data_IF_367630333876
#
_entry.id   IF_367630333876
#
_cell.length_a   1.000
_cell.length_b   1.000
_cell.length_c   1.000
_cell.angle_alpha   90.00
_cell.angle_beta   90.00
_cell.angle_gamma   90.00
#
_symmetry.space_group_name_H-M   'P 1'
#
loop_
_entity.id
_entity.type
_entity.pdbx_description
1 polymer ?
#
# COMPACT_ATOMS: atom_id res chain seq x y z
N UNK A 1 -23.07 -43.75 7.39
CA UNK A 1 -22.29 -43.33 7.88
C UNK A 1 -20.97 -42.55 7.54
N UNK A 2 -20.27 -43.76 6.54
CA UNK A 2 -19.04 -42.95 5.91
C UNK A 2 -19.16 -41.82 5.28
N UNK A 3 -20.40 -41.69 4.28
CA UNK A 3 -20.85 -40.62 3.22
C UNK A 3 -21.21 -39.25 4.17
N UNK A 4 -21.49 -39.36 5.30
CA UNK A 4 -21.17 -37.97 5.68
C UNK A 4 -19.92 -37.46 6.76
N UNK A 5 -19.21 -38.09 6.71
CA UNK A 5 -17.95 -37.89 7.00
C UNK A 5 -17.31 -37.61 5.78
N UNK A 6 -17.57 -38.27 4.76
CA UNK A 6 -16.52 -37.51 3.62
C UNK A 6 -17.40 -36.30 3.03
N UNK A 7 -18.25 -36.02 2.96
CA UNK A 7 -19.14 -34.98 2.75
C UNK A 7 -17.97 -33.66 3.39
N UNK A 8 -17.67 -33.94 4.72
CA UNK A 8 -17.36 -33.04 5.49
C UNK A 8 -15.71 -32.95 5.94
N UNK A 9 -14.93 -34.03 5.14
CA UNK A 9 -13.64 -33.40 4.99
C UNK A 9 -13.81 -33.26 3.65
N UNK A 10 -14.19 -33.17 2.65
CA UNK A 10 -14.38 -32.32 1.09
C UNK A 10 -14.60 -30.74 1.79
N UNK A 11 -15.80 -30.56 2.23
CA UNK A 11 -15.99 -29.22 2.65
C UNK A 11 -14.77 -28.63 3.31
N UNK A 12 -14.03 -29.35 4.14
CA UNK A 12 -12.78 -28.96 5.12
C UNK A 12 -11.74 -28.42 4.16
N UNK A 13 -11.32 -29.48 3.13
CA UNK A 13 -10.74 -29.00 2.54
C UNK A 13 -10.24 -28.21 1.40
N UNK A 14 -11.70 -27.69 1.10
CA UNK A 14 -12.32 -26.47 -0.13
C UNK A 14 -12.13 -25.44 1.04
N UNK A 15 -12.97 -25.66 1.97
CA UNK A 15 -12.58 -24.07 2.58
C UNK A 15 -11.48 -23.68 3.23
N UNK A 16 -10.29 -24.80 3.58
CA UNK A 16 -8.75 -24.44 3.83
C UNK A 16 -8.49 -24.20 2.39
N UNK A 17 -8.43 -24.72 1.52
CA UNK A 17 -7.89 -24.32 0.23
C UNK A 17 -8.07 -22.55 -0.09
N UNK A 18 -9.29 -22.64 -0.06
CA UNK A 18 -10.03 -20.92 -0.05
C UNK A 18 -9.29 -19.94 1.06
N UNK A 19 -9.22 -20.45 1.91
CA UNK A 19 -8.77 -19.75 3.49
C UNK A 19 -6.88 -19.72 3.20
N UNK A 20 -6.32 -20.02 2.14
CA UNK A 20 -5.22 -20.14 1.61
C UNK A 20 -4.61 -19.16 1.05
N UNK A 21 -5.87 -19.38 -0.69
CA UNK A 21 -5.86 -18.41 -1.43
C UNK A 21 -6.03 -17.08 -0.96
N UNK A 22 -7.29 -16.88 -0.14
CA UNK A 22 -7.65 -15.48 0.27
C UNK A 22 -6.66 -15.09 1.39
N UNK A 23 -5.36 -15.53 2.14
CA UNK A 23 -4.45 -15.36 3.14
C UNK A 23 -5.12 -14.82 4.56
N UNK A 24 -4.55 -15.22 5.56
CA UNK A 24 -5.28 -15.06 6.97
C UNK A 24 -5.19 -14.06 7.41
N UNK A 25 -5.28 -12.93 6.72
CA UNK A 25 -4.88 -11.38 6.97
C UNK A 25 -6.35 -10.60 6.71
N UNK A 26 -6.45 -11.36 5.98
CA UNK A 26 -8.33 -10.26 5.68
C UNK A 26 -9.55 -11.06 6.46
N UNK A 27 -9.62 -12.50 6.90
CA UNK A 27 -10.85 -12.94 7.12
C UNK A 27 -10.68 -12.68 9.13
N UNK A 28 -9.59 -12.37 9.70
CA UNK A 28 -9.49 -12.25 11.24
C UNK A 28 -9.70 -10.73 11.74
N UNK A 29 -9.85 -9.53 10.57
CA UNK A 29 -10.27 -8.76 10.76
C UNK A 29 -11.52 -8.25 10.49
N UNK A 30 -12.78 -8.67 9.43
CA UNK A 30 -14.10 -9.03 8.97
C UNK A 30 -14.63 -9.81 10.65
N UNK A 31 -14.18 -11.22 10.84
CA UNK A 31 -14.91 -11.20 12.23
C UNK A 31 -14.79 -10.67 13.45
N UNK A 32 -13.60 -10.29 13.70
CA UNK A 32 -13.50 -9.51 14.60
C UNK A 32 -14.80 -7.94 14.56
N UNK A 33 -15.20 -7.97 13.78
CA UNK A 33 -15.94 -6.69 13.91
C UNK A 33 -17.44 -7.08 13.56
N UNK A 34 -17.83 -8.65 13.27
CA UNK A 34 -19.33 -9.15 12.81
C UNK A 34 -19.26 -9.64 14.79
N UNK A 35 -18.35 -9.98 15.37
CA UNK A 35 -18.67 -10.75 16.50
C UNK A 35 -18.98 -9.79 18.03
N UNK A 36 -18.56 -8.40 18.07
CA UNK A 36 -18.42 -7.27 18.56
C UNK A 36 -19.95 -6.67 18.82
N UNK A 37 -21.12 -6.67 18.54
CA UNK A 37 -21.80 -6.28 18.75
C UNK A 37 -23.33 -6.71 19.00
N UNK A 38 -23.97 -6.79 20.16
CA UNK A 38 -25.03 -6.83 19.78
C UNK A 38 -25.41 -5.50 20.60
N UNK A 39 -26.69 -4.95 20.20
CA UNK A 39 -26.97 -3.45 20.45
C UNK A 39 -27.47 -2.82 21.74
N UNK A 40 -26.79 -1.74 22.08
CA UNK A 40 -27.30 -1.66 23.45
C UNK A 40 -27.63 0.15 23.08
N UNK A 41 -28.79 0.75 22.80
CA UNK A 41 -29.22 2.17 22.87
C UNK A 41 -28.69 3.13 23.73
N UNK A 42 -27.63 3.29 24.23
CA UNK A 42 -27.53 3.98 25.54
C UNK A 42 -26.44 5.22 25.56
N UNK A 43 -25.83 5.61 23.86
CA UNK A 43 -24.94 6.67 24.16
C UNK A 43 -24.96 7.90 22.87
N UNK A 44 -26.00 8.27 22.88
CA UNK A 44 -26.21 9.58 22.04
C UNK A 44 -25.20 10.78 23.10
N UNK A 45 -24.71 10.73 23.83
CA UNK A 45 -23.97 11.30 25.17
C UNK A 45 -22.45 10.82 25.65
N UNK A 46 -22.04 10.32 24.72
CA UNK A 46 -20.74 10.58 24.92
C UNK A 46 -19.61 11.47 23.77
N UNK A 47 -18.88 12.13 23.67
CA UNK A 47 -18.37 13.02 23.22
C UNK A 47 -16.55 11.89 23.13
N UNK A 48 -17.18 11.52 22.32
CA UNK A 48 -15.89 10.04 21.59
C UNK A 48 -14.56 11.06 22.02
N UNK A 49 -13.88 10.39 23.10
CA UNK A 49 -12.44 10.57 23.03
C UNK A 49 -11.63 10.64 21.45
N UNK A 50 -11.99 11.67 20.29
CA UNK A 50 -10.78 11.47 19.41
C UNK A 50 -9.75 10.70 19.29
N UNK A 51 -9.84 9.59 18.99
CA UNK A 51 -8.84 8.44 18.91
C UNK A 51 -7.33 9.26 18.38
N UNK A 52 -6.92 9.93 19.54
CA UNK A 52 -5.45 10.06 18.45
C UNK A 52 -5.42 8.65 18.09
N UNK A 53 -5.21 7.83 16.88
CA UNK A 53 -4.54 7.38 15.93
C UNK A 53 -3.15 8.29 16.25
N UNK A 54 -2.60 8.35 17.16
CA UNK A 54 -0.79 8.41 16.84
C UNK A 54 -0.61 7.63 15.62
N UNK A 55 -0.82 8.60 14.73
CA UNK A 55 0.04 8.42 13.54
C UNK A 55 1.53 8.50 14.15
N UNK A 56 2.42 7.78 14.31
CA UNK A 56 3.92 7.43 14.20
C UNK A 56 4.31 9.01 13.83
N UNK A 57 4.78 9.43 14.45
CA UNK A 57 5.07 10.80 14.20
C UNK A 57 5.64 11.02 12.67
N UNK A 58 5.13 11.19 11.93
CA UNK A 58 6.01 10.58 10.65
C UNK A 58 6.80 11.50 9.79
N UNK A 59 7.96 11.26 10.06
CA UNK A 59 8.63 12.49 9.50
C UNK A 59 8.04 13.04 7.93
N UNK A 60 8.33 14.23 8.33
CA UNK A 60 7.33 15.31 7.17
C UNK A 60 7.98 14.93 5.74
N UNK A 61 9.29 14.74 5.44
CA UNK A 61 9.93 14.27 4.05
C UNK A 61 9.11 12.88 3.76
N UNK A 62 8.91 11.48 4.85
CA UNK A 62 8.56 10.55 4.58
C UNK A 62 7.31 10.46 3.82
N UNK A 63 6.83 11.73 4.80
CA UNK A 63 5.20 11.74 4.05
C UNK A 63 5.07 12.21 2.65
N UNK A 64 5.73 13.48 2.35
CA UNK A 64 6.07 13.89 1.08
C UNK A 64 5.91 12.79 -0.29
N UNK A 65 7.28 12.21 0.58
CA UNK A 65 6.94 10.62 -0.44
C UNK A 65 6.32 9.88 -0.44
N UNK A 66 5.55 9.72 0.35
CA UNK A 66 4.19 9.18 0.24
C UNK A 66 2.97 9.29 -0.44
N UNK A 67 2.63 10.83 -0.16
CA UNK A 67 1.38 11.58 -0.98
C UNK A 67 2.49 11.39 -2.82
N UNK A 68 3.62 11.69 -3.03
CA UNK A 68 4.22 11.70 -4.53
C UNK A 68 3.73 10.31 -4.91
N UNK A 69 4.30 9.27 -3.92
CA UNK A 69 3.66 7.74 -4.19
C UNK A 69 2.70 7.50 -4.57
N UNK A 70 2.09 7.93 -3.51
CA UNK A 70 0.52 7.88 -4.07
C UNK A 70 -0.18 8.78 -5.36
N UNK A 71 0.30 9.63 -5.48
CA UNK A 71 -0.01 10.54 -6.94
C UNK A 71 0.27 9.81 -8.44
N UNK A 72 1.76 9.52 -7.91
CA UNK A 72 2.03 8.64 -9.21
C UNK A 72 1.59 7.20 -9.74
N UNK A 73 1.38 6.49 -8.78
CA UNK A 73 0.84 4.92 -8.07
C UNK A 73 -1.09 5.08 -9.02
N UNK A 74 -1.46 6.44 -8.67
CA UNK A 74 -2.95 6.42 -9.20
C UNK A 74 -2.92 7.40 -10.58
N UNK A 75 -2.09 7.87 -11.05
CA UNK A 75 -1.94 8.21 -12.43
C UNK A 75 -1.77 7.17 -13.21
N UNK A 76 -0.78 6.17 -12.75
CA UNK A 76 -0.21 4.96 -13.49
C UNK A 76 -1.76 4.45 -13.48
N UNK A 77 -2.20 3.80 -12.03
CA UNK A 77 -3.33 3.24 -12.28
C UNK A 77 -4.96 3.42 -13.49
N UNK A 78 -4.84 4.72 -13.40
CA UNK A 78 -6.01 5.74 -14.36
C UNK A 78 -5.16 5.12 -15.81
N UNK A 79 -4.19 5.21 -16.28
CA UNK A 79 -3.46 4.95 -17.60
C UNK A 79 -3.19 3.34 -17.55
N UNK A 80 -4.09 2.27 -17.28
CA UNK A 80 -3.68 0.87 -17.36
C UNK A 80 -2.56 0.45 -16.73
N UNK A 81 -1.86 1.05 -16.15
CA UNK A 81 -0.38 1.09 -15.36
C UNK A 81 -0.68 0.08 -14.22
N UNK A 82 -1.22 -0.91 -13.95
CA UNK A 82 -1.79 -1.52 -13.07
C UNK A 82 -0.26 -2.29 -12.37
N UNK A 83 0.30 -2.71 -12.71
CA UNK A 83 1.17 -3.45 -11.97
C UNK A 83 2.37 -2.59 -11.59
N UNK A 84 2.81 -1.51 -12.20
CA UNK A 84 3.51 -0.65 -11.73
C UNK A 84 3.03 0.67 -11.07
N UNK A 85 2.01 0.53 -10.44
CA UNK A 85 0.28 1.41 -9.52
C UNK A 85 0.97 0.55 -8.36
N UNK A 86 1.06 -1.07 -8.72
CA UNK A 86 0.83 -1.91 -7.43
C UNK A 86 2.17 -1.87 -6.91
N UNK A 87 3.16 -1.79 -7.40
CA UNK A 87 4.64 -1.83 -7.29
C UNK A 87 4.88 -0.73 -5.91
N UNK A 88 4.94 0.38 -7.19
CA UNK A 88 4.80 2.00 -6.38
C UNK A 88 3.77 2.15 -4.90
N UNK A 89 2.94 1.35 -4.84
CA UNK A 89 2.05 1.68 -3.62
C UNK A 89 2.58 0.41 -2.37
N UNK A 90 3.35 -0.66 -2.90
CA UNK A 90 3.78 -1.83 -1.83
C UNK A 90 4.88 -1.49 -1.51
N UNK A 91 5.76 -0.61 -2.19
CA UNK A 91 7.30 0.14 -1.67
C UNK A 91 6.69 1.31 -1.02
N UNK A 92 6.05 1.98 -1.19
CA UNK A 92 5.49 3.05 -0.07
C UNK A 92 4.81 2.56 0.93
N UNK A 93 4.54 1.47 0.94
CA UNK A 93 3.66 0.53 2.17
C UNK A 93 4.66 0.41 3.34
N UNK A 94 6.46 -0.12 2.28
CA UNK A 94 7.16 -0.19 3.46
C UNK A 94 8.08 0.73 4.15
N UNK A 95 7.69 1.80 3.79
CA UNK A 95 8.35 2.86 4.57
C UNK A 95 7.96 3.73 6.33
N UNK A 96 6.67 3.08 6.12
CA UNK A 96 6.34 2.45 7.28
C UNK A 96 6.52 2.12 8.21
N UNK A 97 7.52 0.71 7.98
CA UNK A 97 7.97 0.15 9.01
C UNK A 97 9.78 -0.38 8.85
N UNK A 98 10.13 0.00 7.34
CA UNK A 98 11.14 0.39 7.20
C UNK A 98 11.33 0.94 6.12
N UNK A 99 12.13 2.29 6.77
CA UNK A 99 12.09 3.43 5.61
C UNK A 99 13.34 3.57 4.48
N UNK A 100 14.67 3.05 4.84
CA UNK A 100 15.64 2.64 4.13
C UNK A 100 15.21 1.42 2.53
N UNK A 101 14.44 0.78 3.54
CA UNK A 101 14.08 -0.72 2.23
C UNK A 101 13.26 0.19 1.72
N UNK A 102 11.77 0.73 1.87
CA UNK A 102 11.09 1.67 0.62
C UNK A 102 11.53 2.30 0.07
N UNK A 103 12.67 3.32 0.40
CA UNK A 103 13.17 4.05 -0.28
C UNK A 103 14.27 3.96 -1.50
N UNK A 104 14.48 2.52 -1.46
CA UNK A 104 15.63 1.86 -2.07
C UNK A 104 14.47 0.76 -3.27
N UNK A 105 13.38 0.51 -2.38
CA UNK A 105 12.33 -0.42 -3.16
C UNK A 105 11.58 0.79 -4.96
N UNK A 106 11.82 2.38 -3.73
CA UNK A 106 11.02 2.82 -5.00
C UNK A 106 11.76 3.44 -6.13
N UNK A 107 12.99 3.62 -5.56
CA UNK A 107 14.09 3.68 -6.68
C UNK A 107 14.59 3.21 -7.39
N UNK A 108 14.34 1.53 -7.40
CA UNK A 108 14.03 0.55 -8.41
C UNK A 108 12.85 0.59 -9.27
N UNK A 109 11.84 1.04 -8.58
CA UNK A 109 10.42 0.85 -9.36
C UNK A 109 10.75 2.25 -9.99
N UNK A 110 11.09 3.43 -10.22
CA UNK A 110 11.51 4.66 -10.49
C UNK A 110 12.01 4.31 -11.44
N UNK A 111 13.54 3.89 -11.59
CA UNK A 111 14.08 3.22 -13.27
C UNK A 111 13.26 2.30 -13.60
N UNK A 112 12.48 1.19 -13.41
CA UNK A 112 11.84 1.04 -14.51
C UNK A 112 10.35 1.63 -15.12
N UNK A 113 9.85 2.37 -14.45
CA UNK A 113 8.49 3.16 -15.42
C UNK A 113 9.04 4.31 -16.33
N UNK A 114 10.86 4.79 -16.32
CA UNK A 114 10.77 5.38 -17.28
C UNK A 114 11.09 4.90 -18.68
N UNK A 115 11.12 3.28 -18.82
CA UNK A 115 10.35 2.81 -20.13
C UNK A 115 9.00 2.68 -20.55
N UNK A 116 8.20 3.37 -19.45
CA UNK A 116 6.34 3.18 -19.86
C UNK A 116 6.49 4.53 -20.91
N UNK A 117 6.30 3.60 -22.42
CA UNK A 117 5.79 4.60 -23.57
C UNK A 117 4.22 4.94 -23.62
N UNK A 118 3.93 6.28 -23.39
CA UNK A 118 3.30 7.07 -23.25
C UNK A 118 2.46 7.26 -24.86
N UNK A 119 1.58 7.02 -25.39
CA UNK A 119 1.35 7.61 -26.39
C UNK A 119 1.04 8.97 -26.97
N UNK A 120 0.43 9.07 -26.00
CA UNK A 120 0.38 11.09 -25.42
C UNK A 120 1.12 11.54 -25.53
N UNK A 121 1.49 12.55 -25.77
CA UNK A 121 2.59 13.64 -25.50
C UNK A 121 2.31 14.83 -24.26
N UNK A 122 1.09 14.75 -24.23
CA UNK A 122 0.37 15.85 -22.77
C UNK A 122 0.70 15.13 -21.96
N UNK A 123 -0.26 13.88 -21.50
CA UNK A 123 0.04 12.74 -20.56
C UNK A 123 1.44 12.30 -20.24
N UNK A 124 1.96 12.35 -21.56
CA UNK A 124 4.04 11.93 -21.37
C UNK A 124 4.38 12.83 -20.73
N UNK A 125 4.64 13.73 -20.81
CA UNK A 125 4.60 15.21 -19.77
C UNK A 125 4.42 15.19 -18.47
N UNK A 126 3.04 15.21 -18.16
CA UNK A 126 2.49 14.94 -16.79
C UNK A 126 3.08 13.69 -15.92
N UNK A 127 3.48 12.75 -16.37
CA UNK A 127 4.11 11.35 -16.27
C UNK A 127 5.56 12.11 -15.77
N UNK A 128 6.45 12.88 -16.55
CA UNK A 128 7.39 13.19 -16.25
C UNK A 128 7.15 13.76 -14.78
N UNK A 129 6.87 14.63 -14.99
CA UNK A 129 6.86 15.65 -13.64
C UNK A 129 6.26 14.75 -12.82
N UNK A 130 5.02 14.08 -12.20
CA UNK A 130 5.22 12.85 -11.47
C UNK A 130 6.15 12.14 -11.17
N UNK A 131 6.89 11.71 -11.64
CA UNK A 131 8.24 10.79 -11.98
C UNK A 131 9.26 11.67 -11.26
N UNK A 132 9.35 12.99 -11.63
CA UNK A 132 10.35 14.22 -11.08
C UNK A 132 10.06 14.45 -9.68
N UNK A 133 8.82 14.48 -9.50
CA UNK A 133 8.70 14.97 -7.75
C UNK A 133 8.82 13.78 -7.11
N UNK A 134 8.33 12.57 -7.06
CA UNK A 134 8.43 11.47 -6.80
C UNK A 134 9.89 11.33 -6.46
N UNK A 135 10.89 11.36 -7.35
CA UNK A 135 12.04 11.42 -7.20
C UNK A 135 12.41 12.54 -6.61
N UNK A 136 12.97 13.70 -6.71
CA UNK A 136 13.37 14.89 -5.79
C UNK A 136 12.52 14.57 -4.32
N UNK A 137 11.84 13.89 -3.95
CA UNK A 137 10.79 13.68 -2.42
C UNK A 137 11.84 12.50 -2.16
N UNK A 138 12.25 11.78 -2.57
CA UNK A 138 13.19 10.31 -2.22
C UNK A 138 14.35 10.74 -1.86
N UNK A 139 14.99 11.71 -3.19
CA UNK A 139 16.31 11.99 -2.81
C UNK A 139 16.43 12.97 -1.91
N UNK A 140 16.22 13.82 -1.34
CA UNK A 140 15.66 14.61 -0.22
C UNK A 140 15.50 13.74 0.89
N UNK A 141 14.89 12.94 0.87
CA UNK A 141 14.58 11.93 2.19
C UNK A 141 16.00 10.76 2.47
N UNK A 142 16.56 10.20 1.14
CA UNK A 142 17.60 9.23 0.85
C UNK A 142 19.16 10.01 1.76
N UNK A 143 18.87 11.78 1.42
CA UNK A 143 20.29 12.76 2.03
C UNK A 143 19.75 12.94 3.44
N UNK A 144 18.85 12.97 3.99
CA UNK A 144 18.78 13.18 5.42
C UNK A 144 18.80 11.57 6.28
N UNK A 145 18.69 10.80 5.64
CA UNK A 145 18.94 9.70 5.92
C UNK A 145 20.72 8.97 5.74
N UNK A 146 21.38 10.04 5.56
CA UNK A 146 22.75 9.55 5.11
C UNK A 146 22.90 8.42 4.21
N UNK A 147 21.82 7.69 3.62
CA UNK A 147 22.06 6.65 2.43
C UNK A 147 22.73 7.32 1.41
N UNK A 148 24.22 6.50 0.91
CA UNK A 148 24.66 6.97 0.18
C UNK A 148 23.94 7.31 -1.26
N UNK A 149 24.29 8.53 -1.65
CA UNK A 149 23.69 8.85 -2.99
C UNK A 149 22.98 8.00 -4.42
N UNK A 150 22.29 8.72 -5.03
CA UNK A 150 21.78 8.32 -6.17
C UNK A 150 22.97 8.36 -6.85
N UNK A 151 23.92 7.86 -7.36
CA UNK A 151 24.82 8.22 -8.87
C UNK A 151 23.88 8.29 -9.63
N UNK A 152 23.65 9.41 -10.45
CA UNK A 152 23.20 10.20 -11.64
C UNK A 152 23.47 9.53 -12.58
N UNK A 153 22.40 8.42 -13.22
CA UNK A 153 22.77 8.12 -15.11
C UNK A 153 23.72 8.85 -15.45
#
# INVERSE_FOLDING_TARGET
MLDAVVALVVLFLIASGVLVMIGPGTLTRRLRSVIRRPRGIAALFEPRPLREAVTPVQNPKTQRVMVAAGRLANWLRAHGQDDAAREIRSAAARLTGNEPAGLYALQTTLRRIRVVNVTDSAAQERLKALVAELRTAVQDRFEQLELLPFRRP
#
